data_IF_719119152908
#
_entry.id   IF_719119152908
#
_cell.length_a   1.000
_cell.length_b   1.000
_cell.length_c   1.000
_cell.angle_alpha   90.00
_cell.angle_beta   90.00
_cell.angle_gamma   90.00
#
_symmetry.space_group_name_H-M   'P 1'
#
loop_
_entity.id
_entity.type
_entity.pdbx_description
1 polymer ?
#
# COMPACT_ATOMS: atom_id res chain seq x y z
N UNK A 1 -10.67 -23.12 -23.12
CA UNK A 1 -10.05 -24.52 -22.28
C UNK A 1 -8.89 -24.42 -23.09
N UNK A 2 -7.92 -24.27 -22.08
CA UNK A 2 -6.61 -24.90 -22.36
C UNK A 2 -6.25 -26.90 -22.59
N UNK A 3 -5.57 -26.90 -23.32
CA UNK A 3 -5.21 -28.43 -23.51
C UNK A 3 -3.63 -28.75 -23.15
N UNK A 4 -3.78 -29.86 -23.26
CA UNK A 4 -2.30 -30.09 -22.53
C UNK A 4 -1.05 -29.87 -23.75
N UNK A 5 -0.01 -28.97 -23.17
CA UNK A 5 1.12 -28.52 -23.62
C UNK A 5 0.62 -27.44 -24.40
N UNK A 6 -0.59 -26.87 -23.92
CA UNK A 6 -0.25 -25.12 -23.88
C UNK A 6 0.31 -24.41 -23.36
N UNK A 7 0.72 -23.23 -23.75
CA UNK A 7 1.48 -22.26 -22.92
C UNK A 7 0.91 -21.75 -21.82
N UNK A 8 1.13 -21.49 -20.98
CA UNK A 8 0.97 -20.97 -19.72
C UNK A 8 1.88 -19.50 -19.85
N UNK A 9 1.03 -18.42 -20.00
CA UNK A 9 1.42 -17.21 -19.82
C UNK A 9 2.10 -16.51 -18.41
N UNK A 10 3.40 -16.05 -18.18
CA UNK A 10 4.02 -15.39 -17.46
C UNK A 10 3.14 -14.48 -16.71
N UNK A 11 2.65 -14.21 -14.76
CA UNK A 11 1.61 -13.34 -14.26
C UNK A 11 2.64 -12.10 -14.93
N UNK A 12 2.14 -10.87 -14.85
CA UNK A 12 2.71 -9.92 -15.17
C UNK A 12 2.95 -9.55 -13.48
N UNK A 13 4.15 -9.06 -13.11
CA UNK A 13 4.14 -8.31 -12.45
C UNK A 13 3.75 -6.91 -11.52
N UNK A 14 3.36 -7.12 -10.50
CA UNK A 14 3.03 -5.66 -9.75
C UNK A 14 3.73 -4.54 -10.23
N UNK A 15 2.79 -3.07 -10.48
CA UNK A 15 3.79 -2.00 -10.75
C UNK A 15 3.47 -0.95 -9.40
N UNK A 16 4.44 -0.34 -8.90
CA UNK A 16 3.56 0.38 -7.78
C UNK A 16 3.79 1.94 -8.29
N UNK A 17 2.37 2.33 -8.38
CA UNK A 17 2.64 4.00 -8.45
C UNK A 17 1.79 4.77 -7.60
N UNK A 18 1.76 6.08 -7.52
CA UNK A 18 1.81 6.78 -6.19
C UNK A 18 0.02 7.52 -6.78
N UNK A 19 -0.75 7.50 -6.10
CA UNK A 19 -1.96 7.89 -6.29
C UNK A 19 -1.90 9.25 -6.77
N UNK A 20 -1.28 10.42 -5.38
CA UNK A 20 -1.61 11.50 -5.66
C UNK A 20 0.18 12.08 -5.23
N UNK A 21 0.12 13.27 -5.55
CA UNK A 21 1.19 14.16 -5.29
C UNK A 21 1.38 13.96 -3.62
N UNK A 22 0.68 13.90 -2.46
CA UNK A 22 0.74 13.43 -1.44
C UNK A 22 1.35 12.68 -1.01
N UNK A 23 1.32 11.34 -1.58
CA UNK A 23 1.50 9.97 -1.60
C UNK A 23 2.61 9.73 -2.11
N UNK A 24 3.60 10.50 -3.14
CA UNK A 24 4.83 10.74 -3.30
C UNK A 24 5.55 11.27 -2.27
N UNK A 25 5.21 12.60 -1.92
CA UNK A 25 5.96 12.97 -0.89
C UNK A 25 6.18 12.15 0.39
N UNK A 26 4.90 11.48 1.05
CA UNK A 26 4.90 10.59 1.42
C UNK A 26 5.90 9.30 1.55
N UNK A 27 5.82 8.82 0.53
CA UNK A 27 6.68 7.61 0.31
C UNK A 27 8.03 8.59 -0.01
N UNK A 28 8.82 9.31 -0.29
CA UNK A 28 9.89 9.81 -0.64
C UNK A 28 10.70 10.09 0.90
N UNK A 29 9.44 10.95 1.81
CA UNK A 29 9.87 11.10 2.87
C UNK A 29 10.25 9.88 3.85
N UNK A 30 9.34 8.48 3.71
CA UNK A 30 9.62 7.76 4.49
C UNK A 30 10.95 6.66 3.92
N UNK A 31 11.23 6.75 2.00
CA UNK A 31 12.77 6.57 1.86
C UNK A 31 14.14 7.17 2.39
N UNK A 32 13.83 8.58 2.75
CA UNK A 32 14.89 9.31 2.87
C UNK A 32 15.19 8.79 5.15
N UNK A 33 13.92 8.71 5.27
CA UNK A 33 13.90 8.51 6.72
C UNK A 33 13.99 7.38 7.11
N UNK A 34 13.35 6.21 6.50
CA UNK A 34 13.32 4.83 7.00
C UNK A 34 13.21 4.08 5.67
N UNK A 35 14.46 4.20 5.26
CA UNK A 35 14.83 3.26 4.42
C UNK A 35 14.26 1.46 3.91
N UNK A 36 14.83 1.32 5.39
CA UNK A 36 14.62 -0.48 5.74
C UNK A 36 12.78 -0.09 5.86
N UNK A 37 12.19 0.38 6.48
CA UNK A 37 10.70 -0.09 6.36
C UNK A 37 10.58 0.60 5.32
N UNK A 38 10.72 1.40 4.12
CA UNK A 38 9.84 1.60 2.60
C UNK A 38 10.39 -0.14 1.98
N UNK A 39 11.65 -0.41 1.63
CA UNK A 39 11.86 -1.83 1.73
C UNK A 39 11.22 -3.07 1.67
N UNK A 40 11.05 -2.55 3.21
CA UNK A 40 9.98 -4.01 3.66
C UNK A 40 8.54 -3.85 3.33
N UNK A 41 7.92 -3.05 3.32
CA UNK A 41 6.99 -2.62 2.23
C UNK A 41 6.78 -2.62 1.00
N UNK A 42 7.44 -2.08 0.52
CA UNK A 42 7.51 -2.65 -0.88
C UNK A 42 7.93 -3.96 -1.19
N UNK A 43 8.63 -5.01 -0.47
CA UNK A 43 9.13 -6.61 -0.73
C UNK A 43 7.13 -7.23 0.05
N UNK A 44 7.21 -6.51 0.70
CA UNK A 44 5.31 -7.11 1.31
C UNK A 44 4.52 -6.73 0.30
N UNK A 45 3.98 -5.60 -0.14
CA UNK A 45 3.15 -5.09 -1.46
C UNK A 45 3.48 -5.97 -2.60
N UNK A 46 4.47 -5.83 -2.86
CA UNK A 46 4.48 -6.36 -4.81
C UNK A 46 4.79 -8.22 -4.37
N UNK A 47 5.47 -8.83 -3.17
CA UNK A 47 5.00 -10.44 -3.46
C UNK A 47 3.51 -10.59 -3.22
N UNK A 48 2.84 -10.08 -2.33
CA UNK A 48 1.49 -10.53 -1.77
C UNK A 48 1.08 -9.59 -1.42
N UNK A 49 0.56 -8.78 -2.51
CA UNK A 49 -0.61 -7.75 -1.63
C UNK A 49 -1.62 -8.39 -0.75
N UNK A 50 -2.36 -9.57 -0.86
CA UNK A 50 -3.53 -9.50 -0.48
C UNK A 50 -3.47 -10.39 0.73
N UNK A 51 -1.83 -10.31 1.12
CA UNK A 51 -1.66 -11.21 2.53
C UNK A 51 -1.98 -10.46 3.89
N UNK A 52 -2.63 -11.56 4.93
CA UNK A 52 -3.29 -10.80 5.97
C UNK A 52 -2.58 -11.45 7.08
N UNK A 53 -1.90 -10.83 7.73
CA UNK A 53 -0.54 -11.08 8.87
C UNK A 53 -0.49 -9.68 9.74
N UNK A 54 -0.64 -9.74 11.04
CA UNK A 54 -0.14 -8.73 11.85
C UNK A 54 -0.08 -7.22 11.02
N UNK A 55 1.22 -7.04 10.33
CA UNK A 55 1.57 -6.05 10.05
C UNK A 55 1.19 -5.72 8.29
N UNK A 56 0.19 -6.61 8.26
CA UNK A 56 -0.42 -6.23 6.38
C UNK A 56 -1.94 -6.68 6.08
N UNK A 57 -2.75 -6.03 6.32
CA UNK A 57 -4.13 -6.02 6.32
C UNK A 57 -5.28 -5.18 5.33
N UNK A 58 -5.97 -5.44 5.39
CA UNK A 58 -7.39 -4.62 4.47
C UNK A 58 -7.61 -3.60 5.89
N UNK A 59 -7.92 -2.39 5.15
CA UNK A 59 -7.88 -1.53 6.32
C UNK A 59 -9.71 -1.84 6.81
N UNK A 60 -10.22 -1.18 7.60
CA UNK A 60 -11.34 -1.39 8.16
C UNK A 60 -12.28 -0.21 7.91
N UNK A 61 -13.48 -0.50 7.88
CA UNK A 61 -14.79 -0.01 7.59
C UNK A 61 -14.71 0.69 6.00
N UNK A 62 -15.00 2.20 6.06
CA UNK A 62 -14.95 2.57 4.98
C UNK A 62 -13.39 3.42 4.29
N UNK A 63 -12.59 2.84 5.05
CA UNK A 63 -11.38 3.35 4.67
C UNK A 63 -10.95 1.71 3.82
N UNK A 64 -11.75 0.63 3.64
CA UNK A 64 -11.35 -0.25 3.28
C UNK A 64 -11.28 -0.51 1.59
N UNK A 65 -11.68 0.78 1.13
CA UNK A 65 -12.04 0.76 -0.31
C UNK A 65 -11.82 2.30 -0.40
N UNK A 66 -11.17 2.74 -1.82
CA UNK A 66 -10.60 3.75 -2.02
C UNK A 66 -10.97 4.09 -3.96
N UNK A 67 -11.13 4.99 -4.15
CA UNK A 67 -11.29 5.01 -5.32
C UNK A 67 -10.02 6.19 -6.16
N UNK A 68 -9.53 5.18 -7.03
CA UNK A 68 -8.01 5.87 -7.93
C UNK A 68 -8.83 5.94 -9.13
N UNK A 69 -8.58 6.98 -9.96
CA UNK A 69 -8.59 7.26 -11.44
C UNK A 69 -10.43 6.84 -11.69
N UNK A 70 -11.13 6.98 -10.98
CA UNK A 70 -12.21 6.22 -11.34
C UNK A 70 -13.06 4.92 -11.24
N UNK A 71 -11.57 4.25 -10.48
CA UNK A 71 -11.95 2.89 -10.16
C UNK A 71 -12.17 3.16 -8.56
N UNK A 72 -13.02 2.04 -7.72
CA UNK A 72 -12.91 1.71 -6.72
C UNK A 72 -12.34 0.49 -6.53
N UNK A 73 -11.32 0.43 -5.75
CA UNK A 73 -10.30 -0.40 -5.32
C UNK A 73 -10.09 -0.92 -3.76
N UNK A 74 -10.16 -1.82 -3.61
CA UNK A 74 -9.48 -2.25 -1.61
C UNK A 74 -8.24 -1.72 -1.70
N UNK A 75 -8.46 -1.09 -0.45
CA UNK A 75 -7.04 -0.51 0.20
C UNK A 75 -7.04 -0.88 1.44
N UNK A 76 -5.25 -1.26 1.51
CA UNK A 76 -4.67 -1.98 2.37
C UNK A 76 -3.63 -1.48 3.17
N UNK A 77 -3.18 -2.07 4.59
CA UNK A 77 -2.14 -1.35 5.17
C UNK A 77 -0.80 -2.24 4.80
N UNK A 78 0.07 -1.76 5.07
CA UNK A 78 1.16 -2.59 5.80
C UNK A 78 2.03 -1.59 6.58
N UNK A 79 2.91 -2.24 7.79
CA UNK A 79 3.44 -1.44 8.70
C UNK A 79 4.36 -2.62 8.96
N UNK A 80 5.47 -2.41 8.26
CA UNK A 80 6.42 -3.39 8.31
C UNK A 80 7.64 -3.07 9.07
N UNK A 81 7.88 -1.82 9.79
CA UNK A 81 7.94 -2.05 11.95
C UNK A 81 7.35 -0.76 12.15
N UNK A 82 7.34 -0.46 13.17
CA UNK A 82 6.99 0.61 14.42
C UNK A 82 6.61 1.96 13.48
N UNK A 83 8.03 2.15 13.04
CA UNK A 83 8.41 3.02 12.56
C UNK A 83 8.03 4.02 10.67
N UNK A 84 7.00 2.92 10.37
CA UNK A 84 6.38 3.48 9.32
C UNK A 84 5.54 2.45 8.47
N UNK A 85 4.68 3.04 7.96
CA UNK A 85 2.97 2.63 6.78
C UNK A 85 2.98 2.84 5.85
N UNK A 86 2.19 2.04 5.17
CA UNK A 86 1.65 2.46 3.94
C UNK A 86 0.62 2.10 3.47
N UNK A 87 -0.56 3.12 2.75
CA UNK A 87 -1.65 2.09 2.46
C UNK A 87 -1.68 2.66 1.12
N UNK A 88 -2.56 1.40 0.35
CA UNK A 88 -1.92 1.00 -1.29
C UNK A 88 -3.69 0.40 -1.34
N UNK A 89 -4.26 0.73 -2.72
CA UNK A 89 -4.89 0.42 -3.10
C UNK A 89 -4.49 -0.73 -4.30
N UNK A 90 -5.28 -1.92 -4.25
CA UNK A 90 -4.87 -2.70 -5.17
C UNK A 90 -6.11 -2.69 -6.57
N UNK A 91 -5.27 -2.99 -7.84
CA UNK A 91 -5.76 -2.65 -8.95
C UNK A 91 -5.42 -4.31 -9.61
N UNK A 92 -6.37 -5.04 -9.67
CA UNK A 92 -6.12 -6.65 -10.03
C UNK A 92 -5.89 -6.27 -11.57
N UNK A 93 -6.77 -5.59 -11.98
CA UNK A 93 -6.97 -5.13 -13.50
C UNK A 93 -5.75 -5.20 -14.36
N UNK A 94 -4.88 -4.43 -13.89
CA UNK A 94 -3.88 -3.35 -14.05
C UNK A 94 -3.06 -3.92 -13.69
N UNK A 95 -2.46 -4.79 -12.76
CA UNK A 95 -1.57 -5.30 -11.67
C UNK A 95 -1.00 -3.92 -11.37
N UNK A 96 -1.56 -3.21 -10.64
CA UNK A 96 -0.43 -1.77 -10.15
C UNK A 96 -0.94 -1.88 -8.55
N UNK A 97 -0.55 -1.18 -7.76
CA UNK A 97 -0.35 -0.91 -6.75
C UNK A 97 -0.42 0.41 -6.20
N UNK A 98 -1.47 1.46 -6.19
CA UNK A 98 -1.66 2.69 -5.98
C UNK A 98 -1.01 3.42 -4.41
N UNK A 99 -0.14 3.71 -4.17
CA UNK A 99 0.22 3.83 -2.74
C UNK A 99 -0.76 5.32 -2.53
N UNK A 100 -1.76 5.26 -1.65
CA UNK A 100 -2.46 6.36 -1.13
C UNK A 100 -1.80 6.89 -0.36
N UNK A 101 -1.03 6.58 0.63
CA UNK A 101 -0.82 7.19 1.85
C UNK A 101 0.85 6.42 2.28
N UNK A 102 1.85 7.63 2.90
CA UNK A 102 2.75 6.72 3.24
C UNK A 102 3.57 7.46 4.26
N UNK A 103 4.39 7.18 5.35
CA UNK A 103 4.79 7.91 6.26
C UNK A 103 5.28 7.19 7.40
N UNK A 104 5.74 7.73 8.53
CA UNK A 104 6.53 7.39 9.63
C UNK A 104 5.47 8.04 10.56
N UNK A 105 5.55 6.96 11.67
CA UNK A 105 4.71 7.21 13.15
C UNK A 105 3.10 6.91 12.55
N UNK A 106 2.51 7.04 13.56
CA UNK A 106 1.08 6.83 13.44
C UNK A 106 0.38 8.20 12.73
N UNK A 107 -0.56 7.62 12.29
CA UNK A 107 -1.76 8.57 11.33
C UNK A 107 -2.51 9.39 12.56
N UNK A 108 -2.66 9.01 13.63
CA UNK A 108 -3.36 9.95 14.32
C UNK A 108 -2.27 10.37 15.51
N UNK A 109 -1.47 10.43 15.28
CA UNK A 109 -1.00 11.17 15.33
C UNK A 109 -0.90 12.18 15.15
N UNK A 110 -1.41 12.18 15.02
CA UNK A 110 -1.72 12.31 14.56
C UNK A 110 -2.19 12.95 15.72
N UNK A 111 -2.80 12.36 15.99
CA UNK A 111 -3.40 12.54 17.05
C UNK A 111 -2.64 13.55 17.43
N UNK A 112 -2.58 13.57 17.50
CA UNK A 112 -2.70 14.58 18.19
C UNK A 112 -2.03 14.96 18.11
N UNK A 113 -3.25 15.31 17.72
CA UNK A 113 -3.32 15.70 18.04
C UNK A 113 -3.60 15.75 18.58
N UNK A 114 -4.04 15.53 18.97
CA UNK A 114 -4.22 15.59 19.51
C UNK A 114 -3.62 16.76 19.94
N UNK A 115 -3.92 16.63 19.66
CA UNK A 115 -3.77 17.23 20.07
C UNK A 115 -3.84 17.82 20.61
N UNK A 116 -4.57 17.97 20.80
CA UNK A 116 -4.35 19.21 20.61
C UNK A 116 -4.78 18.90 21.39
N UNK A 117 -4.76 19.54 21.53
CA UNK A 117 -4.56 19.94 22.21
C UNK A 117 -4.72 20.46 22.38
N UNK A 118 -4.69 20.95 22.72
CA UNK A 118 -4.88 21.77 22.62
C UNK A 118 -4.42 22.20 23.07
#
# INVERSE_FOLDING_TARGET
MARRGADIPRPKPWTVKAADRQATAGWELLVSQAIEAADLAWMAMTSDPRRTADRQHQLRGSLGQVTVGGKKLDQWQVEPTAGGRVWYAIDDEDRVLWVTQAGIGHPKQTEARRRRTR
#
